data_IF_772171247185
#
_entry.id   IF_772171247185
#
_cell.length_a   1.000
_cell.length_b   1.000
_cell.length_c   1.000
_cell.angle_alpha   90.00
_cell.angle_beta   90.00
_cell.angle_gamma   90.00
#
_symmetry.space_group_name_H-M   'P 1'
#
loop_
_entity.id
_entity.type
_entity.pdbx_description
1 polymer ?
#
# COMPACT_ATOMS: atom_id res chain seq x y z
N UNK A 1 -33.07 -32.57 -11.79
CA UNK A 1 -32.70 -32.21 -10.70
C UNK A 1 -31.36 -31.43 -10.97
N UNK A 2 -31.28 -29.43 -10.94
CA UNK A 2 -30.92 -28.76 -11.62
C UNK A 2 -29.79 -28.57 -10.31
N UNK A 3 -28.73 -28.64 -10.93
CA UNK A 3 -27.59 -28.14 -10.38
C UNK A 3 -27.46 -26.80 -10.32
N UNK A 4 -27.81 -26.37 -8.89
CA UNK A 4 -27.37 -24.45 -9.09
C UNK A 4 -26.10 -24.53 -8.28
N UNK A 5 -24.98 -24.20 -9.84
CA UNK A 5 -23.90 -23.56 -9.87
C UNK A 5 -23.90 -22.47 -9.05
N UNK A 6 -23.79 -23.33 -7.42
CA UNK A 6 -22.62 -22.02 -6.51
C UNK A 6 -21.79 -21.14 -6.94
N UNK A 7 -22.30 -19.97 -7.91
CA UNK A 7 -21.73 -18.57 -7.60
C UNK A 7 -20.75 -18.61 -6.53
N UNK A 8 -19.22 -19.13 -6.50
CA UNK A 8 -18.53 -19.10 -5.50
C UNK A 8 -17.63 -17.54 -5.40
N UNK A 9 -18.48 -17.38 -3.90
CA UNK A 9 -18.61 -15.63 -3.56
C UNK A 9 -16.76 -15.29 -3.91
N UNK A 10 -16.34 -14.01 -4.87
CA UNK A 10 -15.23 -13.72 -4.71
C UNK A 10 -14.28 -13.44 -3.04
N UNK A 11 -12.97 -13.91 -3.33
CA UNK A 11 -12.54 -13.71 -1.94
C UNK A 11 -12.48 -12.02 -1.45
N UNK A 12 -12.61 -11.62 -0.21
CA UNK A 12 -12.45 -10.52 0.30
C UNK A 12 -11.05 -9.91 0.14
N UNK A 13 -10.68 -8.69 -0.34
CA UNK A 13 -9.04 -8.28 0.69
C UNK A 13 -9.19 -7.04 0.92
N UNK A 14 -8.43 -6.76 1.81
CA UNK A 14 -8.24 -5.57 2.30
C UNK A 14 -7.20 -4.60 1.88
N UNK A 15 -6.67 -3.46 1.59
CA UNK A 15 -5.14 -2.64 1.47
C UNK A 15 -5.64 -1.24 2.23
N UNK A 16 -4.74 -0.91 2.79
CA UNK A 16 -5.15 0.47 3.37
C UNK A 16 -3.51 0.84 3.55
N UNK A 17 -3.34 2.34 3.48
CA UNK A 17 -1.94 3.04 2.69
C UNK A 17 -2.17 4.25 3.82
N UNK A 18 -0.77 5.02 3.95
CA UNK A 18 -0.87 5.65 5.29
C UNK A 18 -0.61 7.07 3.99
N UNK A 19 -1.16 8.04 4.35
CA UNK A 19 -0.96 9.23 3.72
C UNK A 19 0.55 10.02 4.21
N UNK A 20 1.72 9.44 4.07
CA UNK A 20 2.54 10.15 4.72
C UNK A 20 3.13 11.04 3.67
N UNK A 21 3.19 10.33 2.36
CA UNK A 21 3.71 11.19 1.29
C UNK A 21 3.12 10.65 -0.31
N UNK A 22 3.91 10.87 -1.77
CA UNK A 22 3.52 10.93 -2.59
C UNK A 22 4.03 9.49 -2.73
N UNK A 23 3.37 8.89 -3.78
CA UNK A 23 3.97 6.92 -3.73
C UNK A 23 5.06 7.63 -4.72
N UNK A 24 6.18 6.77 -4.45
CA UNK A 24 7.20 6.71 -5.73
C UNK A 24 7.02 5.80 -6.31
N UNK A 25 7.77 5.45 -7.70
CA UNK A 25 8.07 4.37 -8.47
C UNK A 25 7.90 2.97 -8.26
N UNK A 26 9.27 3.12 -7.02
CA UNK A 26 8.86 1.59 -6.57
C UNK A 26 8.03 1.12 -5.79
N UNK A 27 6.98 2.30 -5.64
CA UNK A 27 5.89 1.64 -4.69
C UNK A 27 4.61 1.60 -5.96
N UNK A 28 4.85 2.12 -7.20
CA UNK A 28 3.65 1.95 -8.06
C UNK A 28 4.00 0.08 -8.74
N UNK A 29 5.32 0.13 -9.39
CA UNK A 29 5.78 -0.59 -9.67
C UNK A 29 5.91 -2.29 -8.75
N UNK A 30 5.86 -2.09 -7.48
CA UNK A 30 6.21 -2.86 -6.68
C UNK A 30 4.62 -3.50 -5.97
N UNK A 31 3.51 -3.11 -5.93
CA UNK A 31 2.52 -2.80 -5.44
C UNK A 31 1.03 -2.67 -6.25
N UNK A 32 0.83 -0.84 -5.95
CA UNK A 32 0.18 -0.38 -7.10
C UNK A 32 -0.40 -0.80 -8.15
N UNK A 33 0.40 -1.31 -9.27
CA UNK A 33 0.22 -1.35 -10.96
C UNK A 33 -0.88 -3.21 -10.35
N UNK A 34 0.38 -3.74 -9.68
CA UNK A 34 -0.44 -4.89 -9.44
C UNK A 34 -2.16 -4.86 -8.27
N UNK A 35 -2.42 -3.76 -7.82
CA UNK A 35 -3.86 -3.84 -7.26
C UNK A 35 -4.66 -3.31 -8.17
N UNK A 36 -4.71 -2.93 -9.70
CA UNK A 36 -5.41 -2.18 -10.65
C UNK A 36 -6.32 -3.95 -11.03
N UNK A 37 -5.14 -5.33 -11.47
CA UNK A 37 -5.79 -6.45 -11.64
C UNK A 37 -6.79 -6.98 -10.36
N UNK A 38 -6.09 -6.55 -9.12
CA UNK A 38 -7.37 -7.49 -8.04
C UNK A 38 -8.14 -6.99 -7.89
N UNK A 39 -8.78 -5.89 -8.34
CA UNK A 39 -10.13 -5.54 -8.77
C UNK A 39 -10.78 -6.52 -9.27
N UNK A 40 -10.51 -6.94 -10.38
CA UNK A 40 -11.13 -8.24 -10.97
C UNK A 40 -11.42 -9.64 -10.65
N UNK A 41 -10.51 -10.13 -9.76
CA UNK A 41 -10.00 -11.39 -8.72
C UNK A 41 -10.66 -11.25 -7.71
N UNK A 42 -10.75 -10.19 -6.53
CA UNK A 42 -11.06 -10.29 -5.31
C UNK A 42 -12.39 -9.12 -5.23
N UNK A 43 -13.13 -9.51 -4.19
CA UNK A 43 -14.02 -8.15 -3.41
C UNK A 43 -12.71 -7.00 -2.90
N UNK A 44 -12.73 -5.93 -3.31
CA UNK A 44 -11.59 -5.54 -2.92
C UNK A 44 -12.36 -4.09 -2.17
N UNK A 45 -11.05 -3.87 -1.17
CA UNK A 45 -11.34 -2.81 -0.21
C UNK A 45 -10.09 -2.47 -0.05
N UNK A 46 -10.17 -0.88 -0.14
CA UNK A 46 -8.44 0.04 -0.48
C UNK A 46 -8.95 1.14 0.68
N UNK A 47 -8.12 1.71 1.51
CA UNK A 47 -8.15 2.77 2.27
C UNK A 47 -7.45 3.93 2.41
N UNK A 48 -7.41 4.89 2.83
CA UNK A 48 -6.39 5.70 3.75
C UNK A 48 -6.06 5.56 4.95
N UNK A 49 -5.40 4.94 5.59
CA UNK A 49 -5.20 4.91 7.14
C UNK A 49 -4.64 6.32 7.74
N UNK A 50 -5.28 7.18 7.57
CA UNK A 50 -5.12 8.14 8.16
C UNK A 50 -5.22 8.86 9.76
N UNK A 51 -5.86 7.45 10.07
CA UNK A 51 -6.06 7.47 11.78
C UNK A 51 -4.51 7.10 12.39
N UNK A 52 -4.20 5.75 11.67
CA UNK A 52 -2.65 5.73 11.77
C UNK A 52 -1.62 6.37 11.45
N UNK A 53 -2.11 7.71 10.52
CA UNK A 53 -0.85 8.43 10.81
C UNK A 53 -0.60 9.53 11.74
N UNK A 54 -1.93 9.47 12.47
CA UNK A 54 -1.78 10.66 14.24
C UNK A 54 -0.96 9.70 15.31
N UNK A 55 -0.21 8.75 15.02
CA UNK A 55 0.19 7.98 15.86
C UNK A 55 1.98 8.84 16.11
N UNK A 56 2.35 9.15 14.56
CA UNK A 56 3.19 10.31 15.10
C UNK A 56 2.39 11.78 14.50
N UNK A 57 3.44 12.75 15.41
CA UNK A 57 2.66 14.34 15.03
C UNK A 57 2.68 14.43 13.66
N UNK A 58 1.33 15.20 13.47
CA UNK A 58 1.21 15.47 11.73
C UNK A 58 0.57 17.27 11.73
N UNK A 59 1.40 17.32 10.71
CA UNK A 59 1.15 19.48 10.63
C UNK A 59 -0.81 18.94 10.01
N UNK A 60 -1.88 19.40 10.31
CA UNK A 60 -2.95 19.37 10.14
C UNK A 60 -3.38 19.65 8.81
N UNK A 61 -2.88 20.43 8.40
CA UNK A 61 -3.11 21.10 6.80
C UNK A 61 -2.42 20.31 5.83
N UNK A 62 -0.53 19.90 6.55
CA UNK A 62 -0.26 18.67 5.38
C UNK A 62 -0.76 17.67 5.60
N UNK A 63 -1.20 16.70 6.27
CA UNK A 63 -2.21 15.56 6.64
C UNK A 63 -3.70 15.56 5.78
N UNK A 64 -4.81 16.61 5.81
CA UNK A 64 -5.47 17.03 4.96
C UNK A 64 -4.81 16.63 3.50
N UNK A 65 -3.81 17.65 2.89
CA UNK A 65 -3.74 17.65 1.66
C UNK A 65 -3.03 15.99 1.00
N UNK A 66 -2.38 16.06 1.69
CA UNK A 66 -1.53 14.60 1.43
C UNK A 66 -2.78 13.09 1.46
N UNK A 67 -3.69 13.49 2.32
CA UNK A 67 -4.64 12.50 2.55
C UNK A 67 -6.13 12.60 1.24
N UNK A 68 -5.86 13.74 0.68
CA UNK A 68 -6.66 14.12 -0.55
C UNK A 68 -5.79 13.24 -1.87
N UNK A 69 -4.46 13.82 -1.68
CA UNK A 69 -3.73 13.73 -2.83
C UNK A 69 -3.44 12.36 -3.20
N UNK A 70 -3.47 11.31 -1.97
CA UNK A 70 -3.12 10.22 -2.21
C UNK A 70 -4.50 9.13 -2.77
N UNK A 71 -5.73 9.79 -2.03
CA UNK A 71 -6.81 9.66 -2.92
C UNK A 71 -6.95 9.41 -4.18
N UNK A 72 -6.86 11.11 -4.67
CA UNK A 72 -6.96 11.00 -6.14
C UNK A 72 -6.16 10.17 -7.04
N UNK A 73 -4.59 9.87 -6.25
CA UNK A 73 -3.56 9.08 -6.85
C UNK A 73 -4.33 7.75 -6.63
N UNK A 74 -4.38 7.02 -6.09
CA UNK A 74 -4.81 5.78 -6.36
C UNK A 74 -6.22 5.81 -6.95
N UNK A 75 -6.94 6.41 -7.37
CA UNK A 75 -7.45 6.35 -8.40
C UNK A 75 -7.06 6.80 -9.49
N UNK A 76 -6.36 7.02 -10.30
CA UNK A 76 -5.74 7.95 -11.23
C UNK A 76 -4.47 6.82 -11.61
N UNK A 77 -3.64 5.93 -10.41
CA UNK A 77 -3.45 4.42 -10.82
C UNK A 77 -4.10 3.38 -11.64
N UNK A 78 -5.72 3.52 -11.23
CA UNK A 78 -6.40 2.77 -12.18
C UNK A 78 -7.26 2.23 -11.07
N UNK A 79 -7.19 2.64 -9.70
CA UNK A 79 -8.32 1.96 -9.00
C UNK A 79 -10.03 2.83 -8.88
N UNK A 80 -10.58 2.05 -9.33
CA UNK A 80 -12.17 1.96 -9.74
C UNK A 80 -13.02 2.15 -8.72
N UNK A 81 -13.70 3.41 -8.14
CA UNK A 81 -14.56 3.46 -6.94
C UNK A 81 -15.78 2.72 -7.30
N UNK A 82 -16.44 2.27 -8.63
CA UNK A 82 -17.33 1.46 -9.07
C UNK A 82 -17.19 0.00 -9.00
N UNK A 83 -15.74 -0.29 -8.67
CA UNK A 83 -15.26 -2.00 -8.50
C UNK A 83 -14.77 -2.00 -7.20
N UNK A 84 -14.36 -1.33 -6.57
CA UNK A 84 -13.92 -1.59 -5.32
C UNK A 84 -14.25 -0.71 -4.76
N UNK A 85 -14.51 -1.06 -3.00
CA UNK A 85 -15.18 0.15 -2.09
C UNK A 85 -13.46 0.80 -1.63
N UNK A 86 -13.13 2.29 -1.72
CA UNK A 86 -12.28 3.49 -1.51
C UNK A 86 -12.58 4.24 -1.13
N UNK A 87 -11.86 4.11 0.26
CA UNK A 87 -12.70 5.25 1.27
C UNK A 87 -11.54 6.26 2.19
N UNK A 88 -11.77 7.08 3.36
CA UNK A 88 -10.59 7.37 3.85
C UNK A 88 -10.96 6.68 5.47
N UNK A 89 -10.39 6.30 6.31
CA UNK A 89 -10.65 5.48 7.29
C UNK A 89 -10.99 6.42 8.64
N UNK A 90 -10.75 7.71 8.91
CA UNK A 90 -11.15 8.50 9.78
C UNK A 90 -12.44 8.84 9.51
N UNK A 91 -13.64 8.56 8.19
CA UNK A 91 -14.80 8.50 7.97
C UNK A 91 -15.52 7.74 8.33
N UNK A 92 -14.95 6.23 8.93
CA UNK A 92 -15.57 5.00 9.46
C UNK A 92 -15.57 5.04 10.72
N UNK A 93 -15.77 5.42 11.75
CA UNK A 93 -16.03 5.19 13.13
C UNK A 93 -15.80 3.76 13.44
N UNK A 94 -16.06 2.84 12.95
CA UNK A 94 -16.08 1.45 13.31
C UNK A 94 -14.84 1.01 13.76
N UNK A 95 -13.69 1.48 12.94
CA UNK A 95 -12.44 1.43 13.30
C UNK A 95 -11.94 1.74 14.04
N UNK A 96 -12.54 2.74 14.90
CA UNK A 96 -11.48 2.72 16.48
C UNK A 96 -12.66 2.73 17.23
N UNK A 97 -13.97 2.05 17.04
CA UNK A 97 -14.26 1.50 18.21
C UNK A 97 -14.03 -0.09 18.31
N UNK A 98 -14.04 -0.77 17.11
CA UNK A 98 -13.29 -2.10 17.17
C UNK A 98 -12.35 -1.93 17.74
N UNK A 99 -11.11 -1.26 17.40
CA UNK A 99 -10.19 -1.09 17.52
C UNK A 99 -9.82 -1.15 19.18
N UNK A 100 -10.46 -0.08 19.76
CA UNK A 100 -10.94 -0.22 21.37
C UNK A 100 -11.10 -1.29 22.01
N UNK A 101 -11.82 -2.34 21.46
CA UNK A 101 -12.27 -3.20 21.95
C UNK A 101 -11.35 -4.82 21.76
N UNK A 102 -10.62 -5.02 20.68
CA UNK A 102 -9.77 -5.80 20.68
C UNK A 102 -8.49 -5.21 20.97
N UNK A 103 -8.10 -3.87 21.78
CA UNK A 103 -7.13 -3.65 22.95
C UNK A 103 -7.40 -4.65 24.24
N UNK A 104 -8.52 -4.55 24.63
CA UNK A 104 -8.48 -5.20 25.57
C UNK A 104 -8.82 -6.65 25.58
N UNK A 105 -8.28 -7.25 24.13
CA UNK A 105 -8.32 -8.79 23.81
C UNK A 105 -6.87 -8.72 23.14
N UNK A 106 -5.95 -8.24 23.55
CA UNK A 106 -4.30 -7.90 23.13
C UNK A 106 -3.82 -7.95 23.94
N UNK A 107 -2.45 -8.84 24.38
CA UNK A 107 -1.75 -9.13 25.66
C UNK A 107 -0.58 -7.70 24.94
N UNK A 108 0.02 -7.51 26.30
CA UNK A 108 0.76 -6.32 26.62
C UNK A 108 1.81 -6.84 25.75
N UNK A 109 2.60 -8.45 26.21
CA UNK A 109 3.90 -9.26 25.98
C UNK A 109 3.91 -8.81 24.55
N UNK A 110 2.78 -9.65 23.38
CA UNK A 110 2.98 -9.49 22.17
C UNK A 110 3.33 -8.11 21.37
N UNK A 111 2.21 -7.00 21.97
CA UNK A 111 2.75 -5.82 20.83
C UNK A 111 3.89 -4.62 21.58
N UNK A 112 4.73 -5.78 23.39
CA UNK A 112 5.59 -5.36 23.02
C UNK A 112 6.92 -6.29 22.72
N UNK A 113 6.74 -7.39 22.03
CA UNK A 113 7.49 -7.58 20.79
C UNK A 113 7.90 -7.48 19.60
N UNK A 114 6.63 -6.40 18.83
CA UNK A 114 6.59 -5.80 17.52
C UNK A 114 7.52 -5.43 17.20
N UNK A 115 8.33 -5.57 16.23
CA UNK A 115 9.85 -4.63 16.14
C UNK A 115 9.61 -3.36 15.12
N UNK A 116 8.63 -3.34 14.54
CA UNK A 116 8.09 -1.94 14.12
C UNK A 116 8.20 -0.82 15.13
N UNK A 117 7.24 -1.01 16.61
CA UNK A 117 7.53 -0.42 17.30
C UNK A 117 8.60 0.09 17.78
N UNK A 118 9.70 -1.11 17.92
CA UNK A 118 10.98 -0.80 18.56
C UNK A 118 11.62 0.76 17.99
N UNK A 119 11.69 0.25 16.67
CA UNK A 119 12.28 0.79 15.63
C UNK A 119 11.56 2.28 15.37
N UNK A 120 10.01 2.32 14.94
CA UNK A 120 9.51 3.65 15.60
C UNK A 120 9.98 4.58 16.72
N UNK A 121 9.88 3.74 18.57
CA UNK A 121 10.40 4.66 19.15
C UNK A 121 11.50 5.26 18.95
N UNK A 122 12.49 4.51 18.92
CA UNK A 122 13.87 4.63 18.50
C UNK A 122 14.07 5.78 17.79
N UNK A 123 13.01 5.73 16.57
CA UNK A 123 13.29 7.27 15.49
C UNK A 123 12.64 8.66 15.90
N UNK A 124 11.60 8.24 17.07
CA UNK A 124 10.68 9.49 17.73
C UNK A 124 10.64 9.34 18.64
N UNK A 125 11.91 8.83 19.75
CA UNK A 125 12.13 8.81 20.84
C UNK A 125 11.17 10.04 22.28
N UNK A 126 11.40 11.53 21.29
CA UNK A 126 10.88 12.79 21.84
C UNK A 126 8.88 12.46 22.29
N UNK A 127 8.25 11.66 21.43
CA UNK A 127 6.98 11.12 21.57
C UNK A 127 6.62 9.90 21.60
N UNK A 128 6.99 8.92 22.09
CA UNK A 128 6.88 7.80 22.19
C UNK A 128 5.29 7.19 23.20
N UNK A 129 3.80 7.51 22.07
CA UNK A 129 2.41 7.73 22.58
C UNK A 129 2.09 6.27 22.74
N UNK A 130 0.92 6.34 23.25
CA UNK A 130 0.39 4.59 23.91
C UNK A 130 -0.52 4.33 22.44
N UNK A 131 -0.69 5.11 21.23
CA UNK A 131 -1.10 4.75 19.99
C UNK A 131 -0.07 3.79 19.04
N UNK A 132 1.20 4.98 19.49
CA UNK A 132 2.74 4.26 18.83
C UNK A 132 2.20 2.91 19.29
N UNK A 133 2.44 2.36 20.27
CA UNK A 133 2.24 0.87 21.02
C UNK A 133 1.09 -0.01 20.17
N UNK A 134 -0.22 0.72 20.53
CA UNK A 134 -1.12 -0.16 20.22
C UNK A 134 -1.34 -0.63 18.85
N UNK A 135 -1.14 0.48 17.87
CA UNK A 135 -1.46 0.58 16.74
C UNK A 135 -1.93 -1.12 15.74
N UNK A 136 -1.26 -1.51 16.47
CA UNK A 136 -1.59 -2.99 15.60
C UNK A 136 -2.82 -3.75 15.66
N UNK A 137 -3.52 -3.13 17.07
CA UNK A 137 -5.07 -3.68 17.47
C UNK A 137 -5.73 -2.56 16.58
N UNK A 138 -5.21 -1.11 16.24
CA UNK A 138 -6.15 -0.60 15.36
C UNK A 138 -6.27 -1.54 13.84
N UNK A 139 -4.99 -1.75 13.63
CA UNK A 139 -4.38 -2.68 11.74
C UNK A 139 -5.62 -3.88 12.19
N UNK A 140 -5.61 -4.47 13.44
CA UNK A 140 -6.38 -5.90 13.44
C UNK A 140 -7.93 -5.65 13.08
N UNK A 141 -8.41 -4.17 13.70
CA UNK A 141 -9.94 -3.66 13.25
C UNK A 141 -10.17 -3.46 11.83
N UNK A 142 -8.77 -2.73 11.27
CA UNK A 142 -9.43 -2.26 9.65
C UNK A 142 -9.73 -3.62 9.21
N UNK A 143 -8.56 -4.68 9.60
CA UNK A 143 -9.04 -5.78 8.35
C UNK A 143 -10.42 -6.63 9.08
N UNK A 144 -10.67 -6.86 10.39
CA UNK A 144 -11.41 -7.95 11.24
C UNK A 144 -12.90 -7.00 10.79
N UNK A 145 -13.04 -5.96 10.70
CA UNK A 145 -14.71 -4.94 9.97
C UNK A 145 -15.10 -5.50 9.08
N UNK A 146 -14.12 -6.07 8.18
CA UNK A 146 -14.84 -5.87 6.96
C UNK A 146 -14.70 -7.59 6.71
N UNK A 147 -13.97 -8.94 7.30
CA UNK A 147 -14.27 -10.21 7.69
C UNK A 147 -13.35 -10.21 6.13
N UNK A 148 -12.63 -9.84 5.82
CA UNK A 148 -11.39 -10.02 4.90
C UNK A 148 -10.93 -11.06 4.86
N UNK A 149 -10.85 -12.10 3.54
CA UNK A 149 -9.99 -13.70 3.90
C UNK A 149 -8.53 -13.43 3.32
N UNK A 150 -8.23 -12.27 2.86
CA UNK A 150 -6.72 -12.25 2.32
C UNK A 150 -6.75 -10.80 2.48
N UNK A 151 -5.13 -10.64 2.98
CA UNK A 151 -4.67 -9.15 3.13
C UNK A 151 -2.96 -9.43 1.97
N UNK A 152 -2.99 -8.38 0.86
CA UNK A 152 -1.82 -8.27 0.25
C UNK A 152 -0.60 -7.61 1.63
N UNK A 153 0.19 -8.66 1.65
CA UNK A 153 1.70 -8.74 2.98
C UNK A 153 2.69 -8.45 2.07
N UNK A 154 3.56 -7.47 2.23
CA UNK A 154 4.91 -7.55 2.11
C UNK A 154 5.68 -8.13 3.55
N UNK A 155 7.05 -8.59 3.27
CA UNK A 155 7.48 -9.44 3.99
C UNK A 155 7.69 -8.38 5.63
N UNK A 156 7.92 -7.07 5.69
CA UNK A 156 7.68 -6.68 6.66
C UNK A 156 6.36 -6.43 7.42
N UNK A 157 5.51 -6.81 7.05
CA UNK A 157 3.89 -6.81 7.58
C UNK A 157 3.73 -7.77 7.92
N UNK A 158 4.28 -9.15 7.50
CA UNK A 158 4.19 -10.73 8.03
C UNK A 158 3.46 -10.24 9.96
N UNK A 159 4.66 -9.74 10.64
CA UNK A 159 4.48 -10.28 11.80
C UNK A 159 2.75 -9.41 12.88
N UNK A 160 2.23 -7.86 11.57
CA UNK A 160 1.10 -7.30 12.00
C UNK A 160 -0.07 -8.17 11.60
N UNK A 161 0.28 -8.85 10.61
CA UNK A 161 -0.72 -10.22 10.28
C UNK A 161 -1.03 -11.26 10.97
N UNK A 162 0.40 -11.39 11.60
CA UNK A 162 0.43 -12.89 12.86
C UNK A 162 -0.32 -12.32 13.74
N UNK A 163 -0.45 -10.74 14.38
CA UNK A 163 -0.58 -10.44 15.74
C UNK A 163 -2.35 -10.24 15.30
N UNK A 164 -3.01 -9.99 13.83
CA UNK A 164 -4.36 -10.04 13.28
C UNK A 164 -4.44 -11.20 13.93
N UNK A 165 -4.06 -12.47 12.92
CA UNK A 165 -4.57 -13.53 13.28
C UNK A 165 -4.85 -14.48 14.63
N UNK A 166 -4.22 -13.96 15.56
CA UNK A 166 -3.46 -14.36 17.43
C UNK A 166 -4.97 -13.83 17.98
N UNK A 167 -5.24 -12.31 17.82
CA UNK A 167 -6.07 -11.53 18.27
C UNK A 167 -7.21 -12.39 17.63
N UNK A 168 -7.70 -12.06 16.22
CA UNK A 168 -8.95 -12.74 16.01
C UNK A 168 -9.39 -14.56 16.13
N UNK A 169 -8.95 -15.47 16.61
CA UNK A 169 -8.50 -16.87 17.14
C UNK A 169 -9.02 -16.44 18.59
N UNK A 170 -8.08 -15.94 18.92
CA UNK A 170 -8.63 -15.72 20.84
C UNK A 170 -9.87 -15.03 20.99
N UNK A 171 -10.16 -14.12 20.27
CA UNK A 171 -11.87 -13.66 20.28
C UNK A 171 -12.61 -14.78 20.03
N UNK A 172 -12.51 -15.56 19.02
CA UNK A 172 -13.29 -16.29 18.53
C UNK A 172 -13.10 -17.50 19.23
N UNK A 173 -12.32 -17.64 20.12
CA UNK A 173 -12.22 -18.77 21.12
C UNK A 173 -12.93 -18.62 21.99
N UNK A 174 -13.35 -17.45 22.38
CA UNK A 174 -14.26 -17.10 23.47
C UNK A 174 -15.63 -16.91 23.24
N UNK A 175 -15.72 -16.19 22.38
CA UNK A 175 -17.15 -16.03 21.68
C UNK A 175 -17.78 -16.77 20.69
N UNK A 176 -17.37 -17.64 19.98
CA UNK A 176 -17.62 -18.52 18.80
C UNK A 176 -17.04 -17.97 17.69
N UNK A 177 -17.22 -18.08 16.43
CA UNK A 177 -17.01 -17.70 15.34
C UNK A 177 -17.50 -16.01 14.82
N UNK A 178 -17.16 -15.02 15.35
CA UNK A 178 -17.26 -13.67 14.99
C UNK A 178 -16.62 -13.49 14.08
N UNK A 179 -15.11 -13.21 13.93
CA UNK A 179 -13.89 -13.01 12.95
C UNK A 179 -13.82 -14.02 11.82
N UNK A 180 -13.62 -13.97 10.41
CA UNK A 180 -13.03 -14.44 9.61
C UNK A 180 -11.07 -14.20 9.91
N UNK A 181 -10.51 -15.53 9.62
CA UNK A 181 -8.89 -15.29 10.25
C UNK A 181 -8.70 -15.08 8.62
N UNK A 182 -7.74 -13.98 8.86
CA UNK A 182 -7.18 -13.25 7.34
C UNK A 182 -6.00 -14.58 6.90
N UNK A 183 -5.86 -14.85 5.61
CA UNK A 183 -4.69 -15.47 5.17
C UNK A 183 -3.56 -14.41 4.77
N UNK A 184 -2.21 -14.45 4.41
CA UNK A 184 -1.69 -13.64 3.98
C UNK A 184 -1.82 -13.93 2.57
N UNK A 185 -1.61 -13.11 1.61
CA UNK A 185 -1.47 -13.38 0.20
C UNK A 185 -0.29 -12.33 -0.48
N UNK A 186 0.89 -13.39 -0.71
CA UNK A 186 1.81 -12.88 -1.32
C UNK A 186 1.95 -12.64 -3.19
N UNK A 187 1.40 -11.19 -3.12
CA UNK A 187 1.10 -10.93 -4.86
C UNK A 187 2.49 -11.67 -5.24
N UNK A 188 2.06 -12.26 -6.61
CA UNK A 188 2.87 -12.35 -8.11
C UNK A 188 4.49 -11.09 -7.79
N UNK A 189 5.51 -11.60 -7.33
CA UNK A 189 6.27 -10.14 -7.00
C UNK A 189 6.24 -9.17 -8.18
N UNK A 190 5.51 -7.78 -7.40
CA UNK A 190 6.15 -6.99 -8.26
C UNK A 190 7.64 -6.78 -8.43
N UNK A 191 7.93 -5.71 -9.59
CA UNK A 191 9.34 -4.96 -9.07
C UNK A 191 9.90 -4.60 -7.76
N UNK A 192 10.81 -5.13 -7.35
CA UNK A 192 11.50 -4.45 -6.39
C UNK A 192 12.35 -3.30 -6.98
N UNK A 193 12.13 -2.43 -7.01
CA UNK A 193 12.83 -1.12 -7.36
C UNK A 193 13.71 -0.79 -6.41
N UNK A 194 14.83 -0.50 -6.77
CA UNK A 194 16.20 0.40 -6.22
C UNK A 194 16.34 1.53 -6.20
N UNK A 195 16.65 2.71 -4.87
CA UNK A 195 17.37 3.71 -4.84
C UNK A 195 18.34 3.74 -6.49
N UNK A 196 17.81 5.18 -7.40
CA UNK A 196 18.68 4.93 -8.26
C UNK A 196 20.63 5.63 -7.98
N UNK A 197 20.78 6.17 -6.97
CA UNK A 197 21.94 6.80 -6.03
C UNK A 197 22.33 5.64 -4.95
N UNK A 198 22.24 4.67 -4.50
CA UNK A 198 22.17 3.49 -3.96
C UNK A 198 21.06 1.87 -4.59
N UNK A 199 21.79 1.39 -5.75
CA UNK A 199 21.21 0.76 -6.07
C UNK A 199 21.52 -0.75 -5.11
N UNK A 200 21.80 -0.94 -3.64
CA UNK A 200 21.37 -2.09 -2.91
C UNK A 200 20.51 -1.57 -1.99
N UNK A 201 20.28 -0.37 -1.72
CA UNK A 201 18.45 -0.21 -0.84
C UNK A 201 17.44 0.26 -1.35
N UNK A 202 16.17 -0.26 -0.85
CA UNK A 202 15.11 -0.08 -1.39
C UNK A 202 14.88 1.61 -1.55
N UNK A 203 13.99 1.72 -2.89
CA UNK A 203 13.65 3.43 -3.51
C UNK A 203 13.02 3.51 -2.20
N UNK A 204 13.13 4.45 -1.32
CA UNK A 204 12.57 4.96 -0.07
C UNK A 204 12.46 6.36 -0.46
N UNK A 205 10.90 6.81 0.11
CA UNK A 205 9.97 8.06 0.58
C UNK A 205 10.68 8.86 1.44
N UNK A 206 11.68 8.37 1.83
CA UNK A 206 12.78 9.02 2.98
C UNK A 206 14.41 9.31 2.75
N UNK A 207 14.76 8.70 1.11
CA UNK A 207 16.02 8.67 1.01
C UNK A 207 16.71 10.27 1.04
N UNK A 208 17.51 10.26 1.78
CA UNK A 208 18.65 11.30 2.50
C UNK A 208 19.05 12.39 0.81
N UNK A 209 18.92 11.48 -0.56
CA UNK A 209 19.71 11.51 -1.77
C UNK A 209 18.03 12.03 -2.97
N UNK A 210 17.39 13.29 -2.48
CA UNK A 210 16.30 13.10 -3.21
C UNK A 210 16.50 13.30 -5.00
N UNK A 211 17.60 12.97 -6.11
CA UNK A 211 18.46 12.07 -6.84
C UNK A 211 17.89 10.45 -6.70
N UNK A 212 17.67 9.83 -5.71
CA UNK A 212 17.18 8.49 -5.75
C UNK A 212 16.00 7.58 -5.51
N UNK A 213 15.42 8.82 -5.41
CA UNK A 213 13.61 8.68 -5.17
C UNK A 213 12.74 9.09 -6.80
N UNK A 214 12.22 8.43 -7.37
CA UNK A 214 11.19 9.09 -8.35
C UNK A 214 10.08 8.71 -7.85
N UNK A 215 9.22 10.08 -7.86
CA UNK A 215 8.06 10.39 -7.47
C UNK A 215 6.90 9.93 -8.66
N UNK A 216 5.77 9.73 -8.35
CA UNK A 216 4.85 9.45 -9.19
C UNK A 216 4.14 11.26 -9.88
N UNK A 217 4.80 12.04 -9.07
CA UNK A 217 4.36 13.47 -9.23
C UNK A 217 5.57 14.42 -9.79
N UNK A 218 6.54 13.73 -10.36
CA UNK A 218 8.07 14.05 -10.99
C UNK A 218 7.76 14.41 -12.43
N UNK A 219 8.20 15.50 -12.68
CA UNK A 219 7.91 16.24 -14.11
C UNK A 219 8.61 15.39 -15.48
N UNK A 220 8.44 15.37 -16.02
CA UNK A 220 9.11 14.68 -16.97
C UNK A 220 10.60 14.68 -17.14
N UNK A 221 11.08 16.27 -17.47
CA UNK A 221 12.27 16.26 -17.21
C UNK A 221 13.39 16.16 -16.15
N UNK A 222 12.54 16.20 -14.84
CA UNK A 222 12.75 15.67 -13.22
C UNK A 222 13.61 14.36 -13.57
N UNK A 223 12.57 13.22 -14.14
CA UNK A 223 12.68 11.95 -14.56
C UNK A 223 13.57 11.17 -14.88
N UNK A 224 13.55 12.16 -16.40
CA UNK A 224 14.81 12.12 -17.07
C UNK A 224 16.16 12.23 -16.32
N UNK A 225 16.22 13.34 -15.85
CA UNK A 225 17.70 13.50 -15.44
C UNK A 225 18.14 12.76 -14.22
N UNK A 226 16.93 12.28 -13.27
CA UNK A 226 17.19 11.28 -11.91
C UNK A 226 18.27 10.11 -12.88
N UNK A 227 17.32 9.40 -14.00
CA UNK A 227 17.32 8.61 -14.58
C UNK A 227 19.47 8.50 -15.45
N UNK A 228 19.64 9.90 -16.12
CA UNK A 228 20.60 9.94 -16.52
C UNK A 228 22.03 10.10 -15.64
N UNK A 229 21.04 10.39 -13.91
CA UNK A 229 22.26 10.57 -13.05
C UNK A 229 22.44 8.83 -12.04
N UNK A 230 21.62 8.01 -12.45
CA UNK A 230 21.46 6.44 -11.81
C UNK A 230 22.97 6.27 -12.06
N UNK A 231 23.05 5.70 -10.73
CA UNK A 231 24.70 4.95 -10.24
C UNK A 231 24.59 3.31 -11.14
N UNK A 232 25.52 3.32 -11.81
CA UNK A 232 25.53 2.20 -12.43
C UNK A 232 27.53 1.68 -12.74
N UNK A 233 27.90 0.87 -12.67
CA UNK A 233 29.40 0.23 -12.96
C UNK A 233 30.03 0.71 -13.98
N UNK A 234 31.19 0.14 -14.01
CA UNK A 234 32.23 0.98 -15.29
C UNK A 234 32.37 -0.11 -16.39
N UNK A 235 31.78 -1.37 -16.44
CA UNK A 235 31.69 -1.84 -18.06
C UNK A 235 30.68 -1.87 -18.83
N UNK A 236 30.03 -0.88 -19.18
CA UNK A 236 29.33 0.00 -19.75
C UNK A 236 28.30 -1.34 -20.61
N UNK A 237 28.19 -2.16 -20.31
CA UNK A 237 27.65 -3.43 -21.09
C UNK A 237 26.30 -3.52 -20.47
N UNK A 238 25.32 -3.50 -20.88
CA UNK A 238 23.81 -3.83 -20.64
C UNK A 238 23.11 -5.39 -20.36
N UNK A 239 23.74 -5.84 -19.36
CA UNK A 239 23.02 -7.06 -19.07
C UNK A 239 22.84 -7.36 -17.68
N UNK A 240 22.13 -8.42 -17.30
CA UNK A 240 21.65 -8.65 -15.39
C UNK A 240 23.34 -9.34 -15.72
N UNK A 241 23.72 -9.49 -14.69
CA UNK A 241 24.66 -9.94 -13.62
C UNK A 241 24.79 -9.76 -11.86
N UNK A 242 25.12 -10.72 -11.65
CA UNK A 242 26.17 -10.20 -9.85
C UNK A 242 26.94 -9.45 -10.06
N UNK A 243 26.95 -8.60 -8.71
CA UNK A 243 27.73 -7.11 -8.94
C UNK A 243 27.39 -5.78 -9.70
N UNK A 244 26.40 -5.89 -10.35
CA UNK A 244 25.56 -4.80 -11.69
C UNK A 244 24.72 -4.22 -10.84
N UNK A 245 24.51 -3.78 -9.57
CA UNK A 245 23.20 -3.54 -9.31
C UNK A 245 22.82 -2.58 -9.86
N UNK A 246 23.41 -1.34 -9.97
CA UNK A 246 22.91 -0.43 -11.20
C UNK A 246 21.74 -0.12 -12.31
N UNK A 247 22.66 -1.36 -12.94
CA UNK A 247 22.04 -1.96 -14.89
C UNK A 247 21.08 -2.86 -14.07
N UNK A 248 21.02 -3.60 -12.87
CA UNK A 248 19.99 -4.39 -12.78
C UNK A 248 18.97 -4.06 -12.24
N UNK A 249 18.93 -3.00 -11.35
CA UNK A 249 17.50 -2.20 -11.08
C UNK A 249 17.21 -1.62 -12.64
N UNK A 250 18.06 -0.95 -13.21
CA UNK A 250 17.49 -0.29 -14.44
C UNK A 250 16.93 -1.07 -15.47
N UNK A 251 17.14 -2.45 -15.36
CA UNK A 251 16.34 -3.50 -16.19
C UNK A 251 15.79 -3.54 -15.94
N UNK A 252 15.25 -3.91 -14.35
CA UNK A 252 13.79 -4.07 -13.37
C UNK A 252 13.31 -3.45 -13.47
N UNK A 253 13.65 -2.11 -13.40
CA UNK A 253 12.59 -0.95 -13.84
C UNK A 253 11.62 -0.94 -15.50
N UNK A 254 13.32 -1.02 -16.48
CA UNK A 254 12.41 -0.74 -17.63
C UNK A 254 11.25 -2.06 -17.97
N UNK A 255 11.40 -3.67 -17.59
CA UNK A 255 11.10 -4.91 -17.76
C UNK A 255 9.77 -4.61 -16.97
N UNK A 256 9.72 -3.96 -15.71
CA UNK A 256 8.30 -3.57 -15.32
C UNK A 256 7.42 -2.78 -15.48
N UNK A 257 8.26 -1.89 -16.54
CA UNK A 257 7.15 -0.76 -17.30
C UNK A 257 6.93 -1.07 -18.81
N UNK A 258 7.83 -1.65 -19.61
CA UNK A 258 7.65 -2.26 -20.91
C UNK A 258 6.79 -3.78 -21.01
N UNK A 259 7.13 -4.48 -20.38
CA UNK A 259 6.66 -5.91 -20.49
C UNK A 259 8.00 -6.69 -21.00
N UNK A 260 9.34 -5.97 -21.08
CA UNK A 260 10.45 -7.01 -22.04
C UNK A 260 11.29 -7.56 -21.07
N UNK A 261 11.46 -8.60 -21.14
CA UNK A 261 12.16 -9.86 -20.62
C UNK A 261 13.43 -9.48 -20.79
N UNK A 262 14.36 -9.51 -19.26
CA UNK A 262 15.69 -9.18 -19.48
C UNK A 262 16.38 -9.45 -20.88
N UNK A 263 15.96 -10.63 -21.25
CA UNK A 263 17.14 -11.05 -22.17
C UNK A 263 16.28 -10.39 -23.84
N UNK A 264 15.38 -9.90 -23.73
CA UNK A 264 15.45 -9.10 -25.10
C UNK A 264 16.18 -7.44 -25.03
N UNK A 265 15.73 -7.02 -23.59
CA UNK A 265 16.46 -5.62 -23.17
C UNK A 265 18.23 -5.52 -23.62
N UNK A 266 19.08 -6.97 -23.36
CA UNK A 266 20.09 -7.14 -23.64
C UNK A 266 20.57 -7.33 -24.76
N UNK A 267 19.26 -8.12 -25.84
CA UNK A 267 19.83 -8.07 -26.99
C UNK A 267 19.44 -6.76 -27.97
N UNK A 268 18.40 -5.93 -27.38
CA UNK A 268 18.26 -4.65 -27.94
C UNK A 268 19.19 -3.20 -27.58
N UNK A 269 19.79 -3.53 -26.53
CA UNK A 269 21.46 -2.54 -25.94
C UNK A 269 22.58 -3.27 -26.03
N UNK A 270 22.32 -4.09 -26.59
CA UNK A 270 23.90 -4.98 -27.24
C UNK A 270 24.76 -4.06 -28.31
N UNK A 271 26.14 -3.72 -27.32
CA UNK A 271 26.58 -2.59 -28.06
C UNK A 271 26.38 -0.89 -27.96
N UNK A 272 25.04 -1.11 -27.22
CA UNK A 272 24.56 0.38 -26.66
C UNK A 272 25.08 0.68 -25.37
N UNK A 273 26.05 2.40 -25.15
CA UNK A 273 26.43 2.11 -23.80
C UNK A 273 25.51 2.72 -22.71
N UNK A 274 25.49 2.84 -21.35
CA UNK A 274 25.09 3.13 -20.17
C UNK A 274 24.25 4.48 -20.35
N UNK A 275 24.47 5.30 -21.08
CA UNK A 275 23.65 6.69 -21.19
C UNK A 275 22.48 6.67 -22.39
N UNK A 276 22.67 5.79 -23.52
CA UNK A 276 21.27 5.33 -23.90
C UNK A 276 20.28 4.58 -23.79
N UNK A 277 20.87 3.43 -22.69
CA UNK A 277 19.93 2.63 -22.05
C UNK A 277 19.07 3.74 -20.70
N UNK A 278 20.08 4.10 -20.35
CA UNK A 278 19.37 5.16 -19.27
C UNK A 278 18.48 6.43 -19.74
N UNK A 279 18.77 6.37 -21.06
CA UNK A 279 17.69 7.34 -21.57
C UNK A 279 16.60 6.69 -22.11
N UNK A 280 16.42 5.52 -22.22
CA UNK A 280 15.33 4.74 -23.16
C UNK A 280 14.80 4.05 -21.80
N UNK A 281 15.07 4.26 -20.52
CA UNK A 281 14.15 3.56 -18.99
C UNK A 281 13.80 4.85 -19.18
N UNK A 282 14.51 6.16 -18.42
CA UNK A 282 13.30 7.01 -18.72
C UNK A 282 12.64 7.70 -19.16
N UNK A 283 12.72 7.89 -20.58
CA UNK A 283 11.77 8.05 -21.60
C UNK A 283 10.50 6.89 -21.13
N UNK A 284 10.89 5.68 -21.14
CA UNK A 284 9.47 4.21 -20.76
C UNK A 284 8.54 4.70 -19.46
N UNK A 285 9.30 5.51 -18.45
CA UNK A 285 9.31 5.41 -17.24
C UNK A 285 8.15 6.67 -17.30
N UNK A 286 8.75 7.66 -17.96
CA UNK A 286 7.87 9.04 -18.54
C UNK A 286 6.05 8.54 -19.30
N UNK A 287 6.83 8.11 -20.41
CA UNK A 287 5.22 7.41 -20.87
C UNK A 287 4.22 6.24 -20.37
N UNK A 288 4.98 6.00 -19.14
CA UNK A 288 3.92 4.85 -18.39
C UNK A 288 3.41 6.06 -17.01
N UNK A 289 3.88 6.91 -16.21
CA UNK A 289 3.48 8.17 -15.56
C UNK A 289 2.68 9.05 -16.38
N UNK A 290 2.89 9.21 -17.41
CA UNK A 290 2.07 10.65 -18.26
C UNK A 290 0.35 10.20 -17.51
N UNK A 291 -0.16 9.19 -18.05
CA UNK A 291 -1.58 8.87 -18.33
C UNK A 291 -1.91 8.89 -16.68
N UNK A 292 -0.94 8.81 -15.87
CA UNK A 292 -1.09 8.28 -14.69
C UNK A 292 -1.54 10.18 -14.18
N UNK A 293 -0.46 10.57 -14.34
CA UNK A 293 0.06 12.13 -13.81
C UNK A 293 -1.09 13.03 -14.36
N UNK A 294 -1.28 12.56 -15.45
CA UNK A 294 -3.00 13.67 -16.07
C UNK A 294 -4.00 13.60 -15.51
N UNK A 295 -4.95 12.08 -15.10
CA UNK A 295 -5.31 11.51 -14.29
C UNK A 295 -5.71 12.04 -13.06
N UNK A 296 -4.15 11.86 -12.52
CA UNK A 296 -4.47 12.52 -10.97
C UNK A 296 -4.44 14.32 -11.02
N UNK A 297 -3.91 14.71 -11.91
CA UNK A 297 -4.35 16.46 -11.99
C UNK A 297 -5.57 16.63 -12.28
N UNK A 298 -5.79 15.79 -12.93
CA UNK A 298 -7.83 16.13 -13.65
C UNK A 298 -8.66 15.74 -12.31
N UNK A 299 -8.39 15.00 -11.39
CA UNK A 299 -9.08 14.45 -10.01
C UNK A 299 -9.09 15.52 -9.08
N UNK A 300 -7.70 16.07 -8.56
CA UNK A 300 -7.44 16.93 -8.20
C UNK A 300 -8.63 18.56 -8.17
N UNK A 301 -8.48 18.92 -9.07
CA UNK A 301 -9.31 19.85 -10.01
C UNK A 301 -10.68 19.96 -9.62
N UNK A 302 -10.94 18.36 -9.51
CA UNK A 302 -13.04 18.56 -9.02
C UNK A 302 -12.79 17.60 -8.09
N UNK A 303 -12.75 18.51 -7.24
CA UNK A 303 -12.91 18.60 -6.07
C UNK A 303 -14.05 17.57 -5.44
N UNK A 304 -15.05 18.42 -6.06
CA UNK A 304 -16.45 17.67 -6.02
C UNK A 304 -16.33 16.05 -5.92
N UNK A 305 -16.19 16.20 -7.38
CA UNK A 305 -16.30 14.69 -7.65
C UNK A 305 -15.34 13.70 -6.78
N UNK A 306 -13.94 13.86 -5.76
CA UNK A 306 -13.30 13.10 -5.54
C UNK A 306 -14.37 13.19 -4.10
N UNK A 307 -14.89 13.90 -3.26
CA UNK A 307 -15.71 14.43 -2.18
C UNK A 307 -17.07 13.40 -2.66
N UNK A 308 -17.44 13.14 -3.88
CA UNK A 308 -18.29 12.25 -4.03
C UNK A 308 -18.20 10.70 -3.63
N UNK A 309 -16.99 10.67 -4.13
CA UNK A 309 -16.79 9.22 -4.14
C UNK A 309 -15.97 8.94 -2.80
N UNK A 310 -15.21 9.25 -2.17
CA UNK A 310 -14.73 9.04 -0.68
C UNK A 310 -16.06 9.24 0.30
N UNK A 311 -17.31 9.73 -0.05
CA UNK A 311 -18.29 9.57 0.62
C UNK A 311 -19.11 8.81 0.64
N UNK A 312 -19.06 8.21 -0.91
CA UNK A 312 -20.10 7.02 -0.91
C UNK A 312 -18.96 5.70 -0.29
N UNK A 313 -17.44 5.57 -0.72
CA UNK A 313 -17.09 4.62 -0.63
C UNK A 313 -16.94 4.43 0.90
N UNK A 314 -17.10 5.61 1.90
CA UNK A 314 -16.85 5.55 3.50
C UNK A 314 -18.37 5.11 3.98
N UNK A 315 -19.86 5.25 3.21
CA UNK A 315 -20.77 5.16 3.36
C UNK A 315 -20.92 3.35 3.13
N UNK A 316 -20.71 2.86 2.35
CA UNK A 316 -20.34 1.57 1.74
C UNK A 316 -19.92 0.88 2.93
N UNK A 317 -18.26 1.33 3.22
CA UNK A 317 -17.04 0.74 4.05
C UNK A 317 -18.26 0.69 5.32
N UNK A 318 -18.44 1.54 6.09
CA UNK A 318 -19.85 1.67 7.61
C UNK A 318 -20.62 0.77 7.24
N UNK A 319 -21.40 0.60 6.06
CA UNK A 319 -21.86 -0.48 6.27
C UNK A 319 -22.22 -1.64 6.96
N UNK A 320 -20.71 -2.19 6.01
CA UNK A 320 -19.93 -3.36 6.56
C UNK A 320 -19.47 -3.60 7.94
N UNK A 321 -18.74 -2.63 7.55
CA UNK A 321 -18.01 -2.42 9.18
C UNK A 321 -18.86 -2.49 10.41
N UNK A 322 -20.31 -2.08 10.19
CA UNK A 322 -21.10 -2.25 11.36
C UNK A 322 -22.12 -3.24 11.73
N UNK A 323 -22.28 -3.45 10.55
CA UNK A 323 -22.87 -5.60 10.64
C UNK A 323 -21.59 -6.50 11.63
N UNK A 324 -20.20 -5.75 11.33
CA UNK A 324 -19.17 -6.87 12.26
C UNK A 324 -19.54 -6.16 13.50
N UNK A 325 -19.15 -5.07 13.58
CA UNK A 325 -18.78 -4.02 15.10
C UNK A 325 -20.28 -4.35 15.72
N UNK A 326 -21.22 -4.66 15.39
CA UNK A 326 -22.60 -4.82 15.81
C UNK A 326 -22.86 -6.51 16.22
N UNK A 327 -21.99 -7.16 15.86
CA UNK A 327 -22.09 -8.11 15.99
C UNK A 327 -21.21 -8.73 17.38
N UNK A 328 -19.64 -8.09 17.41
CA UNK A 328 -19.09 -7.93 18.47
C UNK A 328 -19.39 -6.93 19.73
N UNK A 329 -20.39 -6.20 19.44
CA UNK A 329 -21.37 -5.65 20.66
C UNK A 329 -21.64 -6.32 21.28
N UNK A 330 -22.77 -7.15 20.89
CA UNK A 330 -23.59 -8.11 21.24
C UNK A 330 -22.72 -9.18 21.85
N UNK A 331 -21.82 -9.72 21.32
CA UNK A 331 -21.07 -10.61 21.80
C UNK A 331 -20.33 -10.58 23.49
N UNK A 332 -19.95 -9.09 23.24
CA UNK A 332 -18.67 -8.60 25.07
C UNK A 332 -19.79 -8.15 25.81
N UNK A 333 -21.06 -8.36 24.80
CA UNK A 333 -22.22 -8.10 26.42
C UNK A 333 -22.74 -6.64 26.15
N UNK A 334 -22.66 -5.50 25.56
CA UNK A 334 -23.00 -4.54 24.91
C UNK A 334 -24.34 -4.26 24.67
N UNK A 335 -25.00 -3.11 25.79
CA UNK A 335 -26.61 -2.95 25.31
C UNK A 335 -26.53 -2.73 24.03
N UNK A 336 -27.82 -3.33 23.44
CA UNK A 336 -28.30 -2.77 21.91
C UNK A 336 -28.74 -0.94 22.14
N UNK A 337 -28.13 -0.43 21.46
CA UNK A 337 -28.99 1.55 20.71
C UNK A 337 -29.88 0.91 21.00
#
# INVERSE_FOLDING_TARGET
MSEELKVERKKRSLSLIQPTSIPTLGNYLGAMKGWVSFQDDFDTIFGIADLHSITVRQDPAKLRAQTTQLYAMLMAVGLDPQKSILFVQSHVPQHSQLGWILNCYTQFGELNRMTQFKDKAAQHADNVNAGLFTYPCLMAADILLYQADVVPVGADQKQHLEITRDIAERFNGVYGNVFTVPEPYIPKAGARVMSLQNPTSKMSKSDPNPKGTVHLTDEPNVIMKKFKSAITDSEMSVHYAEGKDGINNLMTIYSAVTGDSFKTIEHDFSGKGYGEFKKAVGEAVVAELEPVQKRYNELLQDKKYLQECWTQGADTASRLANRTLTKVMKKVGFLAK
#
